data_IF_509818629799
#
_entry.id   IF_509818629799
#
_cell.length_a   1.000
_cell.length_b   1.000
_cell.length_c   1.000
_cell.angle_alpha   90.00
_cell.angle_beta   90.00
_cell.angle_gamma   90.00
#
_symmetry.space_group_name_H-M   'P 1'
#
loop_
_entity.id
_entity.type
_entity.pdbx_description
1 polymer ?
#
# COMPACT_ATOMS: atom_id res chain seq x y z
N UNK A 1 13.79 4.29 -5.01
CA UNK A 1 13.33 5.29 -5.07
C UNK A 1 13.33 5.09 -3.87
N UNK A 2 13.38 7.10 -3.24
CA UNK A 2 13.06 6.86 -1.54
C UNK A 2 12.11 7.57 -1.02
N UNK A 3 11.34 8.05 -1.98
CA UNK A 3 9.77 8.57 -1.33
C UNK A 3 8.69 8.35 -2.44
N UNK A 4 7.50 8.34 -2.11
CA UNK A 4 6.64 8.26 -3.36
C UNK A 4 5.86 9.17 -3.16
N UNK A 5 5.05 10.15 -3.88
CA UNK A 5 3.98 11.52 -3.67
C UNK A 5 3.31 11.40 -4.44
N UNK A 6 2.10 13.03 -4.10
CA UNK A 6 1.42 13.18 -5.21
C UNK A 6 1.74 13.33 -6.78
N UNK A 7 0.77 12.69 -7.50
CA UNK A 7 1.80 12.89 -8.84
C UNK A 7 2.59 12.58 -9.57
N UNK A 8 2.77 11.48 -8.74
CA UNK A 8 3.78 9.96 -9.17
C UNK A 8 2.69 9.12 -10.43
N UNK A 9 3.33 8.75 -11.12
CA UNK A 9 2.28 7.55 -11.95
C UNK A 9 3.64 6.04 -11.93
N UNK A 10 2.97 5.16 -12.09
CA UNK A 10 3.31 3.40 -12.16
C UNK A 10 3.13 2.92 -10.97
N UNK A 11 3.14 1.57 -11.06
CA UNK A 11 3.30 0.46 -9.67
C UNK A 11 4.42 0.22 -9.36
N UNK A 12 4.26 0.41 -8.32
CA UNK A 12 5.41 1.16 -7.20
C UNK A 12 4.86 -0.38 -6.01
N UNK A 13 6.71 -1.64 -5.52
CA UNK A 13 6.32 -2.20 -4.46
C UNK A 13 7.34 -1.78 -3.57
N UNK A 14 6.18 -1.56 -2.45
CA UNK A 14 6.50 -0.98 -1.05
C UNK A 14 7.34 -2.27 -0.57
N UNK A 15 8.80 -2.64 0.49
CA UNK A 15 8.84 -3.52 1.25
C UNK A 15 8.94 -3.02 2.22
N UNK A 16 8.38 -3.23 3.49
CA UNK A 16 8.50 -3.89 4.97
C UNK A 16 9.13 -5.36 5.31
N UNK A 17 9.27 -4.94 6.59
CA UNK A 17 9.64 -6.21 7.36
C UNK A 17 8.93 -7.49 7.68
N UNK A 18 7.32 -6.98 7.45
CA UNK A 18 6.63 -8.12 7.69
C UNK A 18 5.60 -8.14 6.43
N UNK A 19 5.71 -7.52 5.62
CA UNK A 19 4.81 -7.18 4.37
C UNK A 19 5.06 -6.43 2.88
N UNK A 20 4.85 -6.92 1.91
CA UNK A 20 5.04 -6.57 0.52
C UNK A 20 4.07 -5.49 0.17
N UNK A 21 3.97 -4.21 0.33
CA UNK A 21 2.42 -3.42 -0.19
C UNK A 21 2.65 -3.41 -2.18
N UNK A 22 1.79 -3.11 -2.45
CA UNK A 22 1.45 -2.48 -4.39
C UNK A 22 0.99 -1.18 -3.45
N UNK A 23 1.39 -0.15 -4.57
CA UNK A 23 1.01 0.95 -4.72
C UNK A 23 0.77 1.00 -6.38
N UNK A 24 -0.43 1.22 -7.01
CA UNK A 24 -0.84 1.04 -8.30
C UNK A 24 -0.82 2.47 -8.45
N UNK A 25 -0.41 3.35 -8.87
CA UNK A 25 -0.04 4.96 -9.04
C UNK A 25 -1.46 5.18 -10.00
N UNK A 26 -1.54 4.40 -11.09
CA UNK A 26 -1.91 4.92 -12.37
C UNK A 26 -3.67 4.36 -12.07
N UNK A 27 -3.49 3.26 -11.21
CA UNK A 27 -5.13 2.61 -11.19
C UNK A 27 -5.45 3.18 -9.93
N UNK A 28 -5.19 4.18 -9.21
CA UNK A 28 -5.19 4.42 -7.52
C UNK A 28 -5.53 3.39 -6.87
N UNK A 29 -4.77 2.31 -6.75
CA UNK A 29 -5.21 1.26 -5.86
C UNK A 29 -3.92 0.86 -4.93
N UNK A 30 -4.62 0.28 -3.79
CA UNK A 30 -3.32 -0.38 -2.89
C UNK A 30 -3.07 -1.76 -2.16
N UNK A 31 -2.45 -2.41 -2.27
CA UNK A 31 -2.89 -4.11 -1.71
C UNK A 31 -2.13 -4.13 -0.71
N UNK A 32 -2.49 -5.27 0.17
CA UNK A 32 -0.90 -5.67 1.37
C UNK A 32 -1.02 -7.28 1.33
N UNK A 33 0.27 -7.31 0.90
CA UNK A 33 0.48 -8.74 0.98
C UNK A 33 1.37 -9.28 2.05
N UNK A 34 1.03 -9.61 3.21
CA UNK A 34 1.83 -10.34 4.40
C UNK A 34 2.79 -10.99 4.10
N UNK A 35 4.06 -11.32 4.91
CA UNK A 35 5.09 -12.22 4.98
C UNK A 35 4.52 -14.11 5.25
N UNK A 36 3.58 -13.88 5.87
CA UNK A 36 3.41 -15.02 6.26
C UNK A 36 1.75 -15.10 6.84
N UNK A 37 1.15 -16.28 6.72
CA UNK A 37 -0.99 -16.13 7.17
C UNK A 37 -0.95 -16.29 8.59
N UNK A 38 0.02 -16.45 9.37
CA UNK A 38 -0.07 -15.51 11.08
C UNK A 38 -0.42 -13.91 10.91
N UNK A 39 -0.16 -13.78 9.99
CA UNK A 39 0.10 -11.54 10.13
C UNK A 39 -0.85 -11.43 8.85
N UNK A 40 -1.96 -12.13 8.64
CA UNK A 40 -3.13 -12.09 7.44
C UNK A 40 -4.30 -11.29 8.26
N UNK A 41 -4.61 -9.88 7.54
CA UNK A 41 -5.73 -8.92 7.84
C UNK A 41 -7.10 -9.52 6.93
N UNK A 42 -8.22 -9.00 6.91
CA UNK A 42 -8.88 -8.59 5.90
C UNK A 42 -8.14 -7.97 5.17
N UNK A 43 -8.78 -8.16 3.88
CA UNK A 43 -8.63 -6.97 2.63
C UNK A 43 -7.06 -7.25 1.89
N UNK A 44 -6.34 -8.32 2.24
CA UNK A 44 -4.52 -8.67 2.09
C UNK A 44 -5.50 -9.40 0.43
N UNK A 45 -4.17 -9.13 -0.44
CA UNK A 45 -4.03 -9.75 -1.70
C UNK A 45 -5.04 -9.51 -2.45
N UNK A 46 -5.61 -8.25 -2.53
CA UNK A 46 -6.54 -7.56 -3.30
C UNK A 46 -6.14 -6.19 -3.76
N UNK A 47 -6.50 -5.29 -4.81
CA UNK A 47 -5.93 -3.95 -5.01
C UNK A 47 -7.19 -3.13 -4.97
N UNK A 48 -7.31 -2.63 -3.70
CA UNK A 48 -8.39 -1.32 -3.12
C UNK A 48 -8.18 -0.26 -3.59
N UNK A 49 -9.40 0.74 -4.33
CA UNK A 49 -9.28 2.15 -4.15
C UNK A 49 -8.84 2.97 -3.27
N UNK A 50 -7.27 3.63 -3.26
CA UNK A 50 -7.06 4.66 -2.42
C UNK A 50 -7.59 5.93 -2.34
N UNK A 51 -8.47 6.32 -1.32
CA UNK A 51 -9.28 7.11 -0.92
C UNK A 51 -8.54 8.54 -0.52
N UNK A 52 -7.57 8.04 0.46
CA UNK A 52 -6.31 8.73 0.95
C UNK A 52 -5.04 8.41 0.85
N UNK A 53 -4.23 9.54 1.46
CA UNK A 53 -3.10 8.82 1.63
C UNK A 53 -2.53 10.25 2.95
N UNK A 54 -2.59 9.58 4.14
CA UNK A 54 -2.17 10.57 5.22
C UNK A 54 -0.67 10.64 5.55
N UNK A 55 0.26 9.78 5.08
CA UNK A 55 1.67 9.10 4.57
C UNK A 55 2.00 8.93 3.51
N UNK A 56 2.92 9.46 2.41
CA UNK A 56 3.43 8.70 1.64
C UNK A 56 4.29 7.43 2.25
N UNK A 57 4.28 6.53 1.39
CA UNK A 57 5.59 5.91 1.60
C UNK A 57 7.16 6.36 1.26
N UNK A 58 7.82 6.27 2.39
CA UNK A 58 9.14 6.87 2.24
C UNK A 58 10.16 5.55 2.77
N UNK A 59 10.99 5.67 2.58
CA UNK A 59 12.23 4.52 2.79
C UNK A 59 12.72 5.19 4.76
N UNK A 60 12.50 4.06 5.33
CA UNK A 60 13.32 4.68 7.12
C UNK A 60 11.67 4.95 7.48
N UNK A 61 10.46 5.67 6.91
CA UNK A 61 9.67 5.54 7.42
C UNK A 61 8.53 5.12 7.42
N UNK A 62 6.69 5.37 8.03
CA UNK A 62 5.88 4.31 7.64
C UNK A 62 4.91 4.94 6.46
N UNK A 63 4.07 4.51 5.80
CA UNK A 63 3.08 4.40 5.58
C UNK A 63 1.77 4.50 6.06
N UNK A 64 0.80 5.56 5.96
CA UNK A 64 -0.51 5.58 6.07
C UNK A 64 -1.92 5.77 5.28
N UNK A 65 -2.18 4.42 4.65
CA UNK A 65 -3.62 4.64 4.10
C UNK A 65 -5.20 4.54 4.04
N UNK A 66 -5.54 5.36 3.22
CA UNK A 66 -7.66 4.71 3.54
C UNK A 66 -8.13 4.46 2.20
N UNK A 67 -8.49 3.18 2.20
CA UNK A 67 -8.74 2.83 0.51
C UNK A 67 -10.55 2.12 0.97
N UNK A 68 -10.83 2.26 0.15
CA UNK A 68 -12.90 1.78 0.11
C UNK A 68 -12.86 0.19 0.28
N UNK A 69 -13.52 -0.18 0.95
CA UNK A 69 -14.17 -1.55 1.19
C UNK A 69 -14.66 -2.16 -0.67
N UNK A 70 -14.42 -3.03 -1.42
CA UNK A 70 -14.21 -3.02 -2.45
C UNK A 70 -15.70 -4.05 -2.63
N UNK A 71 -16.64 -4.28 -1.06
CA UNK A 71 -17.80 -5.27 -1.29
C UNK A 71 -18.97 -4.06 -0.63
N UNK A 72 -18.36 -2.78 -0.32
CA UNK A 72 -19.21 -1.67 0.60
C UNK A 72 -18.29 -0.76 0.57
N UNK A 73 -18.58 0.32 -0.84
CA UNK A 73 -17.92 1.61 -0.65
C UNK A 73 -18.50 2.67 -0.28
N UNK A 74 -19.52 2.38 1.21
CA UNK A 74 -19.92 3.26 2.02
C UNK A 74 -18.41 3.61 3.53
N UNK A 75 -17.86 2.21 3.47
CA UNK A 75 -16.83 1.83 4.23
C UNK A 75 -15.69 2.30 4.21
N UNK A 76 -14.55 2.45 5.27
CA UNK A 76 -13.49 2.74 4.72
C UNK A 76 -12.67 2.03 5.94
N UNK A 77 -11.85 1.75 5.22
CA UNK A 77 -10.31 0.94 5.87
C UNK A 77 -8.96 1.78 5.89
N UNK A 78 -8.41 1.41 7.02
CA UNK A 78 -7.32 2.10 7.01
C UNK A 78 -6.12 1.03 6.94
N UNK A 79 -4.55 0.99 6.91
CA UNK A 79 -3.05 0.40 7.01
C UNK A 79 -2.22 1.45 7.31
N UNK A 80 -1.49 0.90 8.46
CA UNK A 80 -0.46 1.60 8.69
C UNK A 80 0.92 0.83 8.51
N UNK A 81 1.89 0.53 7.65
CA UNK A 81 2.45 -0.03 7.27
C UNK A 81 3.75 -0.01 8.53
N UNK A 82 4.53 -1.02 8.52
CA UNK A 82 6.05 -0.96 9.39
C UNK A 82 6.94 -0.10 8.34
N UNK A 83 8.19 0.15 9.29
CA UNK A 83 9.30 0.67 8.64
C UNK A 83 9.20 -0.40 6.95
N UNK A 84 9.71 1.15 5.94
CA UNK A 84 9.59 0.83 4.74
C UNK A 84 11.13 0.68 4.73
N UNK A 85 11.27 -0.09 3.67
CA UNK A 85 12.90 -0.75 3.79
C UNK A 85 13.66 -0.25 2.33
N UNK A 86 12.22 -0.61 1.49
CA UNK A 86 12.96 -0.45 -0.35
C UNK A 86 11.63 -0.15 -0.89
N UNK A 87 11.81 0.60 -2.14
CA UNK A 87 10.89 1.44 -2.86
C UNK A 87 11.49 0.93 -4.40
N UNK A 88 10.27 -0.05 -5.16
CA UNK A 88 11.02 -0.11 -6.24
C UNK A 88 10.05 -0.37 -7.05
N UNK A 89 10.48 -0.24 -8.78
CA UNK A 89 9.18 -0.35 -9.48
C UNK A 89 8.47 -1.90 -9.21
N UNK A 90 7.29 -2.03 -9.71
CA UNK A 90 6.82 -2.94 -10.02
C UNK A 90 7.37 -3.71 -11.69
N UNK A 91 8.05 -5.15 -11.80
CA UNK A 91 8.22 -5.42 -12.90
C UNK A 91 7.03 -6.46 -13.30
N UNK A 92 6.34 -5.94 -14.65
CA UNK A 92 5.95 -7.20 -14.96
C UNK A 92 5.92 -8.42 -15.75
#
# INVERSE_FOLDING_TARGET
MDELGPGMSGRWVVHTRGSTHVWDMDARTYARHPRTPAAAMPHDGVDHPIRSVGAWPRVGAHSYVVFDDPQHSALEHWRQSGTILSIVPAVD
#
